data_IF_532389664189
#
_entry.id   IF_532389664189
#
_cell.length_a   1.000
_cell.length_b   1.000
_cell.length_c   1.000
_cell.angle_alpha   90.00
_cell.angle_beta   90.00
_cell.angle_gamma   90.00
#
_symmetry.space_group_name_H-M   'P 1'
#
loop_
_entity.id
_entity.type
_entity.pdbx_description
1 polymer ?
#
# COMPACT_ATOMS: atom_id res chain seq x y z
N UNK A 1 11.29 -8.86 2.99
CA UNK A 1 11.03 -7.48 2.81
C UNK A 1 9.99 -7.25 4.32
N UNK A 2 9.75 -6.00 4.93
CA UNK A 2 9.41 -5.65 5.85
C UNK A 2 7.73 -4.94 5.26
N UNK A 3 6.89 -5.08 6.25
CA UNK A 3 5.87 -4.38 5.68
C UNK A 3 5.80 -2.73 5.28
N UNK A 4 6.43 -1.80 5.41
CA UNK A 4 6.71 -0.65 4.73
C UNK A 4 7.43 -0.96 3.47
N UNK A 5 8.11 -1.80 3.30
CA UNK A 5 8.80 -1.77 1.98
C UNK A 5 7.34 -2.99 1.19
N UNK A 6 6.99 -3.34 1.68
CA UNK A 6 5.78 -4.09 0.86
C UNK A 6 4.54 -2.61 0.28
N UNK A 7 4.38 -2.21 1.52
CA UNK A 7 3.50 -0.82 1.18
C UNK A 7 4.13 -0.30 0.50
N UNK A 8 5.15 0.41 0.18
CA UNK A 8 5.94 1.57 -0.90
C UNK A 8 5.71 0.58 -2.54
N UNK A 9 6.04 -0.72 -2.34
CA UNK A 9 6.04 -1.41 -4.14
C UNK A 9 4.85 -1.40 -4.35
N UNK A 10 3.59 -1.64 -3.35
CA UNK A 10 2.21 -1.74 -3.46
C UNK A 10 1.40 -0.62 -4.13
N UNK A 11 2.02 0.34 -3.27
CA UNK A 11 1.62 2.07 -3.93
C UNK A 11 3.13 2.74 -4.76
N UNK A 12 3.72 3.09 -4.44
CA UNK A 12 4.18 5.44 -4.59
C UNK A 12 5.34 4.28 -5.56
N UNK A 13 5.86 2.94 -5.46
CA UNK A 13 6.69 2.78 -6.33
C UNK A 13 6.48 1.92 -7.42
N UNK A 14 5.06 0.64 -7.40
CA UNK A 14 4.29 0.19 -8.66
C UNK A 14 3.77 1.56 -9.38
N UNK A 15 3.56 2.97 -8.87
CA UNK A 15 2.54 3.76 -9.60
C UNK A 15 3.89 4.07 -10.48
N UNK A 16 4.67 4.59 -10.04
CA UNK A 16 6.14 5.07 -10.33
C UNK A 16 6.66 4.30 -11.87
N UNK A 17 6.82 2.89 -11.44
CA UNK A 17 7.02 2.07 -12.26
C UNK A 17 5.83 1.79 -13.85
N UNK A 18 4.31 2.27 -13.49
CA UNK A 18 3.85 2.25 -14.43
C UNK A 18 3.84 3.80 -14.83
N UNK A 19 4.50 4.75 -14.39
CA UNK A 19 4.32 6.03 -14.69
C UNK A 19 2.94 6.78 -14.87
N UNK A 20 2.22 6.51 -13.26
CA UNK A 20 1.07 6.87 -13.01
C UNK A 20 1.25 7.69 -11.68
N UNK A 21 2.23 7.68 -11.20
CA UNK A 21 2.67 8.41 -9.65
C UNK A 21 2.17 9.49 -9.75
N UNK A 22 1.55 10.40 -10.72
CA UNK A 22 0.90 12.05 -11.03
C UNK A 22 -0.54 11.90 -10.63
N UNK A 23 -0.63 10.53 -10.82
CA UNK A 23 -2.79 9.83 -10.51
C UNK A 23 -3.09 9.62 -9.49
N UNK A 24 -2.45 8.25 -9.08
CA UNK A 24 -2.44 7.17 -8.02
C UNK A 24 -0.72 7.20 -7.29
N UNK A 25 -1.27 6.02 -6.13
CA UNK A 25 -0.41 5.42 -5.37
C UNK A 25 0.74 6.70 -4.07
N UNK A 26 -0.41 7.71 -3.84
CA UNK A 26 -0.22 8.41 -2.09
C UNK A 26 -1.38 8.85 -1.78
N UNK A 27 -1.59 8.69 -0.66
CA UNK A 27 -2.37 9.67 -0.09
C UNK A 27 -2.23 10.96 -0.15
N UNK A 28 -2.71 11.93 -1.42
CA UNK A 28 -2.80 13.35 -1.25
C UNK A 28 -3.35 13.95 -1.90
N UNK A 29 -3.65 15.10 -1.87
CA UNK A 29 -4.62 16.31 -2.63
C UNK A 29 -4.29 16.27 -4.27
N UNK A 30 -5.32 16.14 -5.26
CA UNK A 30 -5.22 16.09 -6.47
C UNK A 30 -4.71 14.67 -7.24
N UNK A 31 -4.70 13.69 -6.32
CA UNK A 31 -4.81 11.88 -6.61
C UNK A 31 -5.86 11.08 -6.81
N UNK A 32 -6.43 10.01 -7.49
CA UNK A 32 -7.45 9.37 -7.71
C UNK A 32 -7.95 9.18 -5.58
N UNK A 33 -9.03 9.04 -5.52
CA UNK A 33 -9.49 8.54 -4.51
C UNK A 33 -8.93 7.12 -4.38
N UNK A 34 -8.44 6.58 -5.18
CA UNK A 34 -8.31 4.81 -4.81
C UNK A 34 -7.37 4.93 -3.32
N UNK A 35 -8.38 3.88 -2.49
CA UNK A 35 -8.21 3.93 -0.44
C UNK A 35 -8.65 2.38 -0.49
N UNK A 36 -7.59 2.12 0.38
CA UNK A 36 -7.78 0.68 0.90
C UNK A 36 -8.29 0.83 2.79
N UNK A 37 -9.21 0.27 3.00
CA UNK A 37 -8.77 0.21 4.52
C UNK A 37 -9.07 -0.88 5.35
N UNK A 38 -8.52 -0.80 6.20
CA UNK A 38 -8.15 -2.36 6.92
C UNK A 38 -8.17 -2.62 8.40
N UNK A 39 -8.93 -3.34 8.39
CA UNK A 39 -10.05 -3.73 9.68
C UNK A 39 -8.45 -4.35 11.06
N UNK A 40 -7.41 -3.79 10.73
CA UNK A 40 -6.40 -4.44 11.29
C UNK A 40 -4.90 -3.85 11.24
N UNK A 41 -4.31 -3.35 12.44
CA UNK A 41 -2.73 -2.68 11.77
C UNK A 41 -2.15 -3.52 11.87
N UNK A 42 -1.41 -3.49 10.39
CA UNK A 42 -0.16 -4.30 9.78
C UNK A 42 1.18 -4.08 10.21
N UNK A 43 1.64 -3.08 11.23
CA UNK A 43 2.85 -2.86 11.47
C UNK A 43 2.63 -3.85 12.96
N UNK A 44 1.67 -4.37 13.61
CA UNK A 44 1.75 -5.16 14.86
C UNK A 44 0.90 -6.48 14.92
N UNK A 45 0.50 -6.94 13.56
CA UNK A 45 0.16 -8.09 13.34
C UNK A 45 0.79 -9.08 13.31
N UNK A 46 0.60 -10.49 13.68
CA UNK A 46 1.72 -11.47 13.78
C UNK A 46 1.73 -11.80 12.25
N UNK A 47 2.57 -12.41 11.12
CA UNK A 47 2.63 -12.60 9.69
C UNK A 47 2.12 -14.09 9.99
N UNK A 48 1.92 -15.38 10.73
CA UNK A 48 1.69 -16.65 10.72
C UNK A 48 0.02 -16.19 10.77
N UNK A 49 -0.56 -15.17 10.98
CA UNK A 49 -2.03 -14.82 11.20
C UNK A 49 -2.82 -14.41 9.73
N UNK A 50 -1.79 -14.09 8.57
CA UNK A 50 -1.60 -13.94 7.12
C UNK A 50 -2.24 -14.92 6.06
N UNK A 51 -1.38 -16.43 6.58
CA UNK A 51 -1.48 -17.42 5.64
C UNK A 51 -3.23 -18.31 5.99
N UNK A 52 -4.03 -17.88 6.56
CA UNK A 52 -4.99 -18.66 6.97
C UNK A 52 -6.24 -18.34 6.27
N UNK A 53 -5.78 -17.80 4.58
CA UNK A 53 -7.71 -17.76 4.25
C UNK A 53 -7.61 -19.14 2.92
#
# INVERSE_FOLDING_TARGET
MSVEEAIRVGTINGAYASYEETMKGSIVSRKLADLVVLGRDLFHEDRSQLDSN
#
